data_IF_706670862121
#
_entry.id   IF_706670862121
#
_cell.length_a   1.000
_cell.length_b   1.000
_cell.length_c   1.000
_cell.angle_alpha   90.00
_cell.angle_beta   90.00
_cell.angle_gamma   90.00
#
_symmetry.space_group_name_H-M   'P 1'
#
loop_
_entity.id
_entity.type
_entity.pdbx_description
1 polymer ?
#
# COMPACT_ATOMS: atom_id res chain seq x y z
N UNK A 1 -27.83 -0.65 -54.11
CA UNK A 1 -28.70 -2.21 -53.00
C UNK A 1 -27.29 -2.64 -52.81
N UNK A 2 -27.43 -3.78 -51.85
CA UNK A 2 -26.31 -4.03 -50.91
C UNK A 2 -25.41 -3.26 -50.17
N UNK A 3 -25.56 -2.74 -48.63
CA UNK A 3 -26.00 -3.72 -47.56
C UNK A 3 -24.55 -3.55 -46.88
N UNK A 4 -25.31 -3.23 -45.12
CA UNK A 4 -23.63 -3.03 -44.23
C UNK A 4 -23.21 -3.94 -43.97
N UNK A 5 -21.62 -3.36 -42.90
CA UNK A 5 -21.05 -4.79 -42.03
C UNK A 5 -20.67 -3.88 -40.64
N UNK A 6 -21.50 -3.05 -39.71
CA UNK A 6 -20.82 -2.46 -38.80
C UNK A 6 -20.32 -3.53 -37.79
N UNK A 7 -19.47 -3.99 -37.65
CA UNK A 7 -18.62 -4.48 -36.76
C UNK A 7 -18.38 -3.98 -35.17
N UNK A 8 -19.69 -4.24 -34.54
CA UNK A 8 -19.73 -3.79 -33.26
C UNK A 8 -18.61 -4.44 -32.34
N UNK A 9 -17.39 -3.89 -31.98
CA UNK A 9 -16.09 -4.78 -30.99
C UNK A 9 -16.80 -4.43 -29.29
N UNK A 10 -17.61 -5.64 -29.45
CA UNK A 10 -18.10 -6.17 -28.17
C UNK A 10 -16.97 -5.60 -26.98
N UNK A 11 -16.92 -4.95 -26.14
CA UNK A 11 -16.29 -4.64 -24.66
C UNK A 11 -16.57 -5.80 -24.24
N UNK A 12 -15.53 -6.19 -23.91
CA UNK A 12 -15.78 -7.66 -22.94
C UNK A 12 -15.32 -7.29 -21.30
N UNK A 13 -16.46 -6.54 -20.61
CA UNK A 13 -16.61 -6.27 -19.49
C UNK A 13 -15.58 -7.62 -18.61
N UNK A 14 -14.31 -7.31 -18.16
CA UNK A 14 -14.12 -8.70 -17.09
C UNK A 14 -14.59 -8.13 -16.61
N UNK A 15 -15.30 -9.23 -15.56
CA UNK A 15 -15.67 -9.18 -14.71
C UNK A 15 -14.47 -9.31 -13.41
N UNK A 16 -14.48 -8.15 -12.74
CA UNK A 16 -13.46 -7.88 -11.65
C UNK A 16 -13.87 -9.28 -10.77
N UNK A 17 -12.06 -10.76 -11.15
CA UNK A 17 -12.31 -11.48 -9.71
C UNK A 17 -11.69 -10.66 -8.97
N UNK A 18 -12.73 -11.04 -7.46
CA UNK A 18 -11.89 -10.94 -6.27
C UNK A 18 -10.62 -11.39 -6.29
N UNK A 19 -9.33 -10.15 -5.74
CA UNK A 19 -8.02 -10.46 -5.88
C UNK A 19 -8.16 -11.77 -4.64
N UNK A 20 -7.22 -13.29 -5.17
CA UNK A 20 -6.97 -14.44 -4.18
C UNK A 20 -5.84 -13.95 -3.63
N UNK A 21 -5.08 -12.88 -3.66
CA UNK A 21 -4.04 -12.59 -2.63
C UNK A 21 -3.71 -10.82 -2.62
N UNK A 22 -3.18 -10.89 -1.68
CA UNK A 22 -2.88 -9.23 -1.58
C UNK A 22 -1.34 -9.43 -1.20
N UNK A 23 -0.32 -8.72 -2.26
CA UNK A 23 0.76 -8.59 -2.02
C UNK A 23 1.43 -7.48 -1.05
N UNK A 24 2.36 -7.30 0.04
CA UNK A 24 2.24 -6.64 0.48
C UNK A 24 4.31 -6.60 1.30
N UNK A 25 4.92 -5.36 0.97
CA UNK A 25 6.18 -4.74 1.14
C UNK A 25 5.77 -4.48 2.56
N UNK A 26 6.46 -5.18 3.11
CA UNK A 26 6.92 -4.59 4.62
C UNK A 26 8.24 -4.55 5.39
N UNK A 27 8.39 -3.95 6.87
CA UNK A 27 9.14 -4.16 7.82
C UNK A 27 9.23 -5.45 8.52
N UNK A 28 9.99 -5.60 8.86
CA UNK A 28 10.36 -6.67 9.73
C UNK A 28 9.63 -6.69 10.79
N UNK A 29 9.22 -6.12 11.57
CA UNK A 29 8.08 -6.31 12.34
C UNK A 29 6.46 -6.12 12.10
N UNK A 30 6.44 -6.39 10.49
CA UNK A 30 4.89 -6.10 10.42
C UNK A 30 4.28 -7.69 9.97
N UNK A 31 4.63 -8.95 10.09
CA UNK A 31 4.52 -10.29 9.95
C UNK A 31 4.01 -11.15 10.88
N UNK A 32 3.66 -10.67 11.96
CA UNK A 32 2.69 -11.89 12.62
C UNK A 32 1.85 -12.49 12.79
N UNK A 33 1.68 -13.58 12.19
CA UNK A 33 0.44 -14.59 11.99
C UNK A 33 -0.29 -14.65 12.73
N UNK A 34 -0.42 -14.23 13.90
CA UNK A 34 -1.61 -13.72 15.19
C UNK A 34 -1.78 -12.47 14.39
N UNK A 35 -1.58 -11.27 13.82
CA UNK A 35 -2.56 -10.53 13.23
C UNK A 35 -2.83 -10.28 11.99
N UNK A 36 -2.01 -11.52 10.70
CA UNK A 36 -2.31 -12.36 9.34
C UNK A 36 -3.31 -12.39 9.25
N UNK A 37 -3.55 -13.76 10.24
CA UNK A 37 -4.87 -14.65 10.13
C UNK A 37 -5.94 -13.99 10.00
N UNK A 38 -6.50 -13.42 11.07
CA UNK A 38 -7.76 -13.23 11.23
C UNK A 38 -8.39 -12.05 10.21
N UNK A 39 -7.24 -11.58 9.44
CA UNK A 39 -7.62 -10.77 8.25
C UNK A 39 -8.17 -11.84 6.89
N UNK A 40 -6.60 -12.52 6.71
CA UNK A 40 -6.99 -13.44 5.73
C UNK A 40 -8.87 -14.87 6.41
N UNK A 41 -8.97 -15.24 6.76
CA UNK A 41 -10.03 -15.46 7.37
C UNK A 41 -11.05 -15.10 7.21
N UNK A 42 -11.40 -13.63 7.72
CA UNK A 42 -12.38 -12.21 7.08
C UNK A 42 -12.71 -12.15 6.22
N UNK A 43 -11.61 -12.20 4.94
CA UNK A 43 -11.86 -11.15 3.48
C UNK A 43 -11.05 -12.45 2.77
N UNK A 44 -11.14 -13.71 3.13
CA UNK A 44 -11.14 -15.11 2.18
C UNK A 44 -9.92 -14.75 0.84
N UNK A 45 -8.94 -14.04 1.88
CA UNK A 45 -7.60 -13.56 0.82
C UNK A 45 -6.36 -14.38 1.32
N UNK A 46 -5.35 -14.61 0.65
CA UNK A 46 -3.88 -14.90 1.08
C UNK A 46 -3.07 -13.37 0.87
N UNK A 47 -2.80 -13.42 2.25
CA UNK A 47 -1.71 -12.48 2.44
C UNK A 47 -0.58 -12.24 2.42
N UNK A 48 0.10 -12.35 1.11
CA UNK A 48 1.92 -12.35 1.01
C UNK A 48 2.58 -11.31 1.33
N UNK A 49 4.02 -11.66 2.07
CA UNK A 49 4.30 -10.41 2.88
C UNK A 49 5.90 -10.58 2.04
N UNK A 50 6.74 -9.36 1.74
CA UNK A 50 7.73 -9.55 1.68
C UNK A 50 8.68 -8.12 2.63
N UNK A 51 9.80 -9.00 3.46
CA UNK A 51 10.36 -8.08 4.28
C UNK A 51 11.29 -7.23 3.93
N UNK A 52 11.64 -6.30 4.45
CA UNK A 52 13.10 -5.04 4.09
C UNK A 52 13.75 -4.47 5.36
N UNK A 53 14.57 -4.14 5.09
CA UNK A 53 15.44 -4.28 6.59
C UNK A 53 15.58 -2.44 6.15
N UNK A 54 15.47 -1.64 5.18
CA UNK A 54 15.72 -0.14 4.94
C UNK A 54 15.10 0.19 3.78
N UNK A 55 14.62 1.73 3.81
CA UNK A 55 14.03 2.52 2.87
C UNK A 55 14.48 2.06 1.28
N UNK A 56 15.54 2.11 1.37
CA UNK A 56 16.98 1.50 -0.32
C UNK A 56 16.79 0.38 -0.50
N UNK A 57 17.14 -0.59 0.36
CA UNK A 57 16.27 -2.28 -0.09
C UNK A 57 14.54 -2.35 -0.48
N UNK A 58 13.60 -1.45 0.05
CA UNK A 58 12.41 -1.75 -0.56
C UNK A 58 12.57 -1.00 -1.70
N UNK A 59 13.16 0.53 -1.63
CA UNK A 59 12.81 1.14 -3.14
C UNK A 59 13.54 0.07 -4.72
N UNK A 60 14.60 -0.38 -4.55
CA UNK A 60 15.46 -1.68 -5.12
C UNK A 60 14.31 -2.47 -5.50
N UNK A 61 13.31 -3.20 -4.54
CA UNK A 61 12.43 -4.48 -5.07
C UNK A 61 11.54 -3.80 -5.73
N UNK A 62 10.96 -2.52 -5.32
CA UNK A 62 10.09 -1.83 -6.58
C UNK A 62 10.60 -0.96 -7.70
N UNK A 63 11.80 -0.91 -8.13
CA UNK A 63 12.45 -0.92 -8.72
C UNK A 63 12.51 -2.04 -10.34
N UNK A 64 12.34 -3.03 -9.64
CA UNK A 64 12.55 -3.99 -9.98
C UNK A 64 11.35 -4.88 -10.13
N UNK A 65 10.18 -4.57 -9.73
CA UNK A 65 8.86 -4.89 -9.72
C UNK A 65 8.31 -4.47 -11.30
N UNK A 66 6.72 -5.03 -11.64
CA UNK A 66 6.33 -5.03 -12.66
C UNK A 66 4.91 -3.90 -11.48
N UNK A 67 4.67 -3.04 -12.41
CA UNK A 67 2.98 -2.31 -11.68
C UNK A 67 2.20 -3.20 -11.51
N UNK A 68 1.56 -3.13 -10.03
CA UNK A 68 0.99 -4.46 -9.59
C UNK A 68 1.53 -5.35 -9.03
N UNK A 69 2.65 -5.75 -8.76
CA UNK A 69 3.65 -6.74 -8.08
C UNK A 69 2.79 -6.36 -7.06
N UNK A 70 2.89 -5.24 -6.24
CA UNK A 70 2.89 -4.61 -4.72
C UNK A 70 1.19 -4.48 -4.59
N UNK A 71 0.78 -4.92 -3.72
CA UNK A 71 -0.76 -3.97 -3.31
C UNK A 71 -0.63 -2.81 -2.12
N UNK A 72 0.34 -3.04 -1.37
CA UNK A 72 0.62 -2.70 -0.19
C UNK A 72 1.80 -2.31 0.40
N UNK A 73 2.26 -0.93 0.45
CA UNK A 73 3.39 -0.70 0.79
C UNK A 73 3.61 0.03 1.90
N UNK A 74 4.06 -0.58 3.32
CA UNK A 74 4.55 0.10 4.42
C UNK A 74 5.83 1.17 4.35
N UNK A 75 5.92 2.14 4.90
CA UNK A 75 7.11 3.30 4.40
C UNK A 75 6.79 4.18 5.66
N UNK A 76 8.18 4.77 5.61
CA UNK A 76 8.44 5.82 7.13
C UNK A 76 8.16 6.97 6.31
N UNK A 77 7.28 7.72 7.39
CA UNK A 77 6.35 8.44 6.97
C UNK A 77 7.06 9.55 6.32
N UNK A 78 8.30 9.93 6.62
CA UNK A 78 9.50 10.99 5.94
C UNK A 78 9.58 11.38 4.73
N UNK A 79 9.64 9.88 4.18
CA UNK A 79 9.66 8.92 2.59
C UNK A 79 8.24 8.90 1.86
N UNK A 80 7.30 9.21 2.54
CA UNK A 80 6.00 9.29 1.61
C UNK A 80 6.21 10.42 0.87
N UNK A 81 6.71 11.80 0.60
CA UNK A 81 6.43 12.74 -0.40
C UNK A 81 7.20 12.28 -1.33
N UNK A 82 8.74 11.73 -1.18
CA UNK A 82 9.52 11.24 -1.79
C UNK A 82 8.91 9.91 -3.07
N UNK A 83 8.20 9.06 -2.23
CA UNK A 83 7.77 7.63 -2.96
C UNK A 83 6.41 8.40 -4.18
N UNK A 84 5.41 9.14 -3.75
CA UNK A 84 4.59 10.35 -4.20
C UNK A 84 5.26 10.72 -5.74
N UNK A 85 6.14 11.72 -5.37
CA UNK A 85 6.81 12.07 -6.32
C UNK A 85 7.44 11.50 -7.23
N UNK A 86 7.85 10.07 -7.22
CA UNK A 86 8.81 9.34 -8.12
C UNK A 86 7.23 8.04 -9.16
N UNK A 87 5.92 8.56 -8.33
CA UNK A 87 4.59 7.46 -9.15
C UNK A 87 4.82 6.34 -8.57
N UNK A 88 4.91 5.79 -6.98
CA UNK A 88 5.17 4.36 -6.63
C UNK A 88 3.90 4.67 -6.26
N UNK A 89 3.79 5.44 -5.00
CA UNK A 89 1.91 5.32 -5.08
C UNK A 89 0.50 5.72 -5.21
N UNK A 90 -0.21 5.18 -5.25
CA UNK A 90 -1.81 5.53 -5.86
C UNK A 90 -2.53 6.23 -4.68
N UNK A 91 -3.26 7.39 -5.01
CA UNK A 91 -3.48 7.90 -4.04
C UNK A 91 -5.15 7.34 -3.32
N UNK A 92 -5.34 7.34 -2.34
CA UNK A 92 -6.45 6.24 -1.06
C UNK A 92 -7.58 7.27 -1.61
N UNK A 93 -8.20 6.61 -1.27
CA UNK A 93 -9.42 6.96 -1.19
C UNK A 93 -9.96 6.79 0.34
N UNK A 94 -10.18 8.64 0.32
CA UNK A 94 -9.83 9.41 1.80
C UNK A 94 -10.99 9.66 2.74
N UNK A 95 -12.51 8.94 2.01
CA UNK A 95 -13.72 8.88 2.54
C UNK A 95 -13.58 7.43 3.60
N UNK A 96 -12.75 6.45 3.37
CA UNK A 96 -12.55 5.16 3.88
C UNK A 96 -11.13 5.16 4.38
N UNK A 97 -10.64 6.05 4.68
CA UNK A 97 -9.52 5.79 5.52
C UNK A 97 -10.18 6.49 7.17
N UNK A 98 -9.33 5.24 8.36
CA UNK A 98 -10.32 5.64 9.20
C UNK A 98 -9.26 6.92 10.04
N UNK A 99 -9.19 7.64 9.58
CA UNK A 99 -8.14 8.75 10.11
C UNK A 99 -8.91 9.58 11.48
N UNK A 100 -10.61 9.01 11.76
CA UNK A 100 -11.05 9.99 12.98
C UNK A 100 -10.67 8.73 14.49
N UNK A 101 -9.83 7.70 13.95
CA UNK A 101 -8.99 6.70 15.10
C UNK A 101 -8.28 7.24 15.23
N UNK A 102 -6.93 7.76 15.11
CA UNK A 102 -5.60 8.18 15.15
C UNK A 102 -6.01 9.10 15.85
N UNK A 103 -4.85 9.91 16.93
CA UNK A 103 -4.41 10.31 17.74
C UNK A 103 -3.99 11.67 16.46
N UNK A 104 -4.15 12.91 16.78
CA UNK A 104 -4.18 13.78 15.36
C UNK A 104 -3.20 14.50 15.32
N UNK A 105 -2.04 14.56 16.51
CA UNK A 105 -0.66 14.28 15.77
C UNK A 105 -0.26 13.06 14.76
N UNK A 106 -0.70 11.71 14.83
CA UNK A 106 -0.43 10.82 14.22
C UNK A 106 -1.12 10.85 12.61
N UNK A 107 -2.09 11.66 12.50
CA UNK A 107 -2.44 11.97 11.12
C UNK A 107 -1.58 12.69 9.79
N UNK A 108 -0.86 13.49 10.88
CA UNK A 108 0.46 13.48 9.39
C UNK A 108 0.21 14.30 8.22
N UNK A 109 -0.71 14.84 8.00
CA UNK A 109 -1.39 15.15 6.76
C UNK A 109 0.06 15.89 6.01
N UNK A 110 0.73 16.41 6.67
CA UNK A 110 2.13 17.37 5.72
C UNK A 110 2.72 16.30 5.08
N UNK A 111 2.45 14.87 5.07
CA UNK A 111 3.44 14.12 4.87
C UNK A 111 2.63 13.18 3.88
N UNK A 112 1.81 13.24 4.17
CA UNK A 112 0.47 12.64 3.59
C UNK A 112 -0.39 12.78 2.35
N UNK A 113 -0.48 13.82 2.46
CA UNK A 113 -1.63 14.52 1.56
C UNK A 113 -0.25 15.30 0.15
N UNK A 114 -0.83 14.97 -0.79
CA UNK A 114 -0.07 16.15 -1.77
C UNK A 114 -1.21 16.12 -2.66
N UNK A 115 -0.91 17.60 -2.99
CA UNK A 115 -1.82 18.64 -4.13
C UNK A 115 -3.12 17.61 -4.09
N UNK A 116 -3.59 18.05 -2.53
CA UNK A 116 -5.08 17.82 -1.89
C UNK A 116 -5.59 16.70 -2.31
N UNK A 117 -4.88 15.66 -2.46
CA UNK A 117 -4.77 14.15 -2.58
C UNK A 117 -4.19 13.39 -1.27
N UNK A 118 -4.58 11.91 -0.44
CA UNK A 118 -4.26 11.36 0.60
C UNK A 118 -3.58 10.13 -0.41
N UNK A 119 -2.20 10.01 0.36
CA UNK A 119 -1.16 8.75 -0.29
C UNK A 119 -1.10 7.85 1.03
N UNK A 120 -1.19 8.07 1.99
CA UNK A 120 -0.66 7.25 3.02
C UNK A 120 -1.82 7.59 4.01
N UNK A 121 -1.99 6.07 4.90
CA UNK A 121 -2.31 6.28 6.29
C UNK A 121 -1.45 5.82 7.84
N UNK A 122 -1.41 6.57 8.60
CA UNK A 122 -0.43 6.04 9.68
C UNK A 122 -0.75 4.85 10.29
N UNK A 123 -0.55 3.54 10.48
CA UNK A 123 -0.25 2.49 11.42
C UNK A 123 0.41 2.38 12.46
N UNK A 124 1.68 2.63 12.55
CA UNK A 124 2.40 2.63 13.68
C UNK A 124 3.60 3.46 13.72
N UNK A 125 4.05 4.03 14.96
CA UNK A 125 4.82 4.98 15.05
C UNK A 125 5.78 4.94 16.17
N UNK A 126 6.61 5.18 16.09
CA UNK A 126 7.83 5.37 17.15
C UNK A 126 8.95 6.51 17.08
N UNK A 127 10.10 6.35 18.07
CA UNK A 127 11.17 6.69 17.85
C UNK A 127 12.62 6.19 17.73
N UNK A 128 13.13 6.44 17.16
CA UNK A 128 15.34 6.26 16.94
C UNK A 128 15.25 6.98 18.33
N UNK A 129 15.86 5.80 19.16
CA UNK A 129 16.57 6.55 20.52
C UNK A 129 18.01 6.01 20.65
N UNK A 130 18.49 6.11 21.65
CA UNK A 130 20.41 5.44 22.00
C UNK A 130 19.71 4.21 22.53
N UNK A 131 19.67 3.43 22.51
CA UNK A 131 20.07 2.37 23.36
C UNK A 131 21.14 1.77 23.66
N UNK A 132 21.60 1.67 25.00
CA UNK A 132 22.78 1.56 25.87
C UNK A 132 23.12 0.02 26.38
N UNK A 133 23.94 -0.76 26.44
CA UNK A 133 24.21 -1.60 27.58
C UNK A 133 24.61 -0.97 29.63
N UNK A 134 23.99 -0.72 30.10
CA UNK A 134 23.62 -0.33 31.42
C UNK A 134 25.20 -1.13 32.04
N UNK A 135 25.13 -2.52 31.84
CA UNK A 135 26.18 -2.93 32.24
C UNK A 135 27.82 -2.98 31.73
#
# INVERSE_FOLDING_TARGET
MAAAGAAAAGLRAGRARAAESLNALVWCDHTDPALIRPFEEAFDVRVNLKEYEGTGTALSIIEQSAPGDWDVFVIDGIDVPRAVDAGILAPLPEEELPTADLFPELVMAEYQVRDGRTYAISEKFGYNTISYNRE
#
